data_IF_740608156161
#
_entry.id   IF_740608156161
#
_cell.length_a   1.000
_cell.length_b   1.000
_cell.length_c   1.000
_cell.angle_alpha   90.00
_cell.angle_beta   90.00
_cell.angle_gamma   90.00
#
_symmetry.space_group_name_H-M   'P 1'
#
loop_
_entity.id
_entity.type
_entity.pdbx_description
1 polymer ?
#
# COMPACT_ATOMS: atom_id res chain seq x y z
N UNK A 1 -22.94 -14.63 -7.07
CA UNK A 1 -23.87 -13.64 -8.24
C UNK A 1 -23.02 -13.40 -9.59
N UNK A 2 -21.74 -13.42 -9.51
CA UNK A 2 -21.29 -13.56 -11.07
C UNK A 2 -20.72 -12.42 -11.72
N UNK A 3 -20.94 -10.76 -10.95
CA UNK A 3 -20.90 -9.57 -11.38
C UNK A 3 -20.46 -9.04 -10.69
N UNK A 4 -18.58 -8.23 -11.34
CA UNK A 4 -18.17 -8.31 -10.47
C UNK A 4 -18.56 -6.29 -10.32
N UNK A 5 -17.85 -5.95 -9.35
CA UNK A 5 -17.70 -4.37 -9.08
C UNK A 5 -17.82 -3.75 -10.01
N UNK A 6 -17.08 -3.65 -11.19
CA UNK A 6 -16.55 -2.70 -12.33
C UNK A 6 -18.20 -2.49 -13.59
N UNK A 7 -18.68 -3.43 -13.44
CA UNK A 7 -20.15 -3.99 -14.15
C UNK A 7 -21.53 -2.97 -13.65
N UNK A 8 -21.52 -3.12 -12.42
CA UNK A 8 -22.70 -2.18 -11.46
C UNK A 8 -22.54 -0.74 -11.67
N UNK A 9 -21.44 -0.50 -11.65
CA UNK A 9 -20.71 1.49 -11.78
C UNK A 9 -21.02 1.77 -9.61
N UNK A 10 -20.86 3.32 -9.68
CA UNK A 10 -20.28 3.50 -7.88
C UNK A 10 -21.92 3.13 -7.40
N UNK A 11 -23.07 3.70 -7.66
CA UNK A 11 -24.19 3.74 -7.12
C UNK A 11 -24.93 2.51 -6.79
N UNK A 12 -25.23 1.74 -8.18
CA UNK A 12 -25.55 0.22 -7.52
C UNK A 12 -24.72 -0.27 -6.79
N UNK A 13 -23.79 -0.34 -6.96
CA UNK A 13 -22.51 -1.04 -6.06
C UNK A 13 -22.75 -0.95 -4.59
N UNK A 14 -22.80 0.88 -4.48
CA UNK A 14 -23.07 0.85 -2.94
C UNK A 14 -24.03 1.33 -2.34
N UNK A 15 -25.76 0.50 -3.31
CA UNK A 15 -26.89 0.19 -2.96
C UNK A 15 -26.47 -0.98 -2.55
N UNK A 16 -26.37 -2.29 -2.97
CA UNK A 16 -25.88 -3.44 -2.67
C UNK A 16 -25.03 -3.75 -1.77
N UNK A 17 -23.74 -2.84 -1.38
CA UNK A 17 -23.21 -2.72 0.18
C UNK A 17 -24.36 -2.86 1.45
N UNK A 18 -24.97 -1.69 0.87
CA UNK A 18 -25.60 -1.11 2.32
C UNK A 18 -26.59 -2.10 2.61
N UNK A 19 -27.49 -2.50 1.38
CA UNK A 19 -28.45 -3.79 1.76
C UNK A 19 -27.39 -5.28 2.31
N UNK A 20 -26.39 -5.45 1.82
CA UNK A 20 -25.08 -6.31 2.51
C UNK A 20 -25.57 -5.83 4.30
N UNK A 21 -24.83 -4.65 4.38
CA UNK A 21 -24.50 -4.39 5.95
C UNK A 21 -25.73 -4.32 6.75
N UNK A 22 -26.93 -4.26 6.20
CA UNK A 22 -28.11 -4.07 6.60
C UNK A 22 -28.27 -5.69 7.35
N UNK A 23 -28.65 -6.75 6.49
CA UNK A 23 -28.51 -8.00 6.17
C UNK A 23 -27.47 -8.89 7.50
N UNK A 24 -25.82 -8.40 7.13
CA UNK A 24 -24.88 -8.69 8.20
C UNK A 24 -24.69 -8.10 9.58
N UNK A 25 -24.90 -6.79 10.02
CA UNK A 25 -25.79 -5.88 10.86
C UNK A 25 -26.28 -6.66 11.89
N UNK A 26 -27.60 -6.76 11.30
CA UNK A 26 -28.77 -7.43 11.50
C UNK A 26 -28.40 -9.05 12.42
N UNK A 27 -27.84 -9.86 11.75
CA UNK A 27 -26.96 -10.93 12.09
C UNK A 27 -26.38 -10.68 13.08
N UNK A 28 -25.34 -9.83 13.22
CA UNK A 28 -24.23 -10.10 14.29
C UNK A 28 -25.34 -9.28 15.60
N UNK A 29 -26.31 -8.55 15.29
CA UNK A 29 -26.75 -7.56 16.63
C UNK A 29 -27.61 -9.18 17.00
N UNK A 30 -28.27 -9.79 16.71
CA UNK A 30 -29.11 -10.74 16.44
C UNK A 30 -28.38 -12.02 17.61
N UNK A 31 -27.29 -12.48 17.03
CA UNK A 31 -26.15 -13.40 17.90
C UNK A 31 -25.89 -12.54 19.11
N UNK A 32 -25.47 -11.34 19.40
CA UNK A 32 -24.88 -10.52 20.43
C UNK A 32 -26.21 -10.84 21.64
N UNK A 33 -26.74 -10.58 21.26
CA UNK A 33 -28.85 -10.55 22.13
C UNK A 33 -28.76 -11.85 22.69
N UNK A 34 -28.63 -12.90 21.79
CA UNK A 34 -29.04 -14.16 22.19
C UNK A 34 -27.93 -15.28 22.79
N UNK A 35 -26.63 -14.14 23.21
CA UNK A 35 -25.69 -14.78 24.02
C UNK A 35 -26.08 -14.08 25.21
N UNK A 36 -26.92 -13.25 25.52
CA UNK A 36 -27.51 -12.58 27.04
C UNK A 36 -26.81 -10.78 26.86
N UNK A 37 -25.76 -10.54 26.03
CA UNK A 37 -25.32 -9.63 26.20
C UNK A 37 -26.06 -8.36 26.29
N UNK A 38 -25.39 -7.80 27.80
CA UNK A 38 -26.66 -6.39 28.32
C UNK A 38 -25.83 -5.17 27.91
N UNK A 39 -25.77 -5.58 26.92
CA UNK A 39 -25.05 -3.78 25.88
C UNK A 39 -26.60 -2.67 26.59
N UNK A 40 -26.10 -1.47 26.28
CA UNK A 40 -27.00 -0.57 26.03
C UNK A 40 -27.40 -0.02 24.24
N UNK A 41 -28.39 -1.15 24.12
CA UNK A 41 -29.30 -1.24 22.72
C UNK A 41 -29.81 0.15 22.42
N UNK A 42 -29.95 0.69 23.08
CA UNK A 42 -30.40 2.61 22.62
C UNK A 42 -29.24 2.96 22.02
N UNK A 43 -28.22 2.85 22.15
CA UNK A 43 -26.87 3.76 21.77
C UNK A 43 -26.64 3.09 20.98
N UNK A 44 -26.75 1.85 20.11
CA UNK A 44 -25.98 1.52 19.35
C UNK A 44 -26.03 2.56 17.87
N UNK A 45 -24.40 1.96 17.66
CA UNK A 45 -24.05 3.23 16.59
C UNK A 45 -23.43 2.30 15.27
N UNK A 46 -23.12 3.11 14.20
CA UNK A 46 -22.28 2.26 13.17
C UNK A 46 -21.55 3.27 12.57
N UNK A 47 -20.24 3.03 12.22
CA UNK A 47 -19.22 3.91 11.84
C UNK A 47 -19.23 4.70 10.63
N UNK A 48 -20.12 4.51 10.04
CA UNK A 48 -20.50 5.32 8.70
C UNK A 48 -22.08 6.06 9.35
N UNK A 49 -22.60 6.33 10.48
CA UNK A 49 -24.06 6.74 10.59
C UNK A 49 -23.64 8.54 10.73
N UNK A 50 -24.33 9.18 10.50
CA UNK A 50 -24.21 10.73 10.46
C UNK A 50 -23.55 11.36 11.23
N UNK A 51 -23.79 10.83 13.13
CA UNK A 51 -23.13 11.30 13.92
C UNK A 51 -21.32 11.24 13.89
N UNK A 52 -21.70 9.86 13.39
CA UNK A 52 -19.73 9.42 13.46
C UNK A 52 -19.24 9.94 11.93
N UNK A 53 -19.87 10.05 10.79
CA UNK A 53 -19.27 10.76 9.39
C UNK A 53 -19.21 12.01 9.98
N UNK A 54 -19.80 12.97 11.29
CA UNK A 54 -19.64 14.01 11.43
C UNK A 54 -18.16 14.57 12.39
N UNK A 55 -18.37 13.42 13.27
CA UNK A 55 -17.05 13.43 13.75
C UNK A 55 -15.98 13.15 13.14
N UNK A 56 -15.54 12.53 12.53
CA UNK A 56 -14.69 11.67 12.00
C UNK A 56 -14.26 12.99 10.60
N UNK A 57 -14.86 13.88 10.11
CA UNK A 57 -15.14 15.23 9.30
C UNK A 57 -14.29 16.38 10.21
N UNK A 58 -14.85 16.31 11.24
CA UNK A 58 -14.25 17.60 12.20
C UNK A 58 -12.57 17.20 12.50
N UNK A 59 -12.64 16.28 13.51
CA UNK A 59 -11.20 14.91 13.67
C UNK A 59 -10.32 15.75 12.40
N UNK A 60 -10.41 15.54 11.03
CA UNK A 60 -9.86 15.05 9.82
C UNK A 60 -9.48 17.02 9.65
N UNK A 61 -10.81 17.61 9.78
CA UNK A 61 -10.56 18.88 9.38
C UNK A 61 -9.54 19.93 10.27
N UNK A 62 -9.73 19.38 12.13
CA UNK A 62 -9.43 20.06 13.09
C UNK A 62 -7.50 19.74 13.02
N UNK A 63 -6.98 18.17 12.50
CA UNK A 63 -5.75 18.16 12.43
C UNK A 63 -5.09 18.44 11.11
N UNK A 64 -6.09 18.64 10.08
CA UNK A 64 -5.95 19.46 9.15
C UNK A 64 -5.09 21.06 9.23
N UNK A 65 -6.24 21.45 10.01
CA UNK A 65 -5.80 22.96 10.61
C UNK A 65 -4.62 22.92 11.09
N UNK A 66 -4.25 21.91 12.40
CA UNK A 66 -3.35 22.02 13.02
C UNK A 66 -2.03 21.80 12.11
N UNK A 67 -1.97 21.54 11.04
CA UNK A 67 -0.87 21.63 10.21
C UNK A 67 -0.20 20.17 10.07
N UNK A 68 -1.09 18.73 10.85
CA UNK A 68 -0.94 17.08 11.19
C UNK A 68 -1.16 16.65 9.67
N UNK A 69 -2.43 16.94 8.99
CA UNK A 69 -2.42 16.61 7.66
C UNK A 69 -1.96 17.20 6.67
N UNK A 70 -1.25 16.60 5.59
CA UNK A 70 -0.90 17.06 4.64
C UNK A 70 -1.31 16.53 3.14
N UNK A 71 -1.14 17.11 1.85
CA UNK A 71 -0.95 16.45 0.54
C UNK A 71 0.18 16.21 -0.11
N UNK A 72 0.75 15.33 -0.35
CA UNK A 72 2.33 15.57 -0.62
C UNK A 72 2.48 14.00 -1.72
N UNK A 73 3.32 14.04 -2.12
CA UNK A 73 3.96 12.63 -3.25
C UNK A 73 4.69 12.05 -2.04
N UNK A 74 4.84 10.56 -1.84
CA UNK A 74 5.72 9.71 -0.78
C UNK A 74 5.22 8.26 -1.44
N UNK A 75 6.27 7.58 -1.79
CA UNK A 75 6.30 6.04 -1.64
C UNK A 75 4.98 5.53 -1.05
N UNK A 76 3.97 4.74 -1.68
CA UNK A 76 2.65 4.11 -0.58
C UNK A 76 2.91 2.61 -1.10
N UNK A 77 2.58 1.59 -0.15
CA UNK A 77 2.07 0.15 -0.75
C UNK A 77 0.65 0.60 -1.46
N UNK A 78 0.76 -0.21 -2.36
CA UNK A 78 -0.44 -0.20 -3.70
C UNK A 78 -0.68 -1.74 -3.82
N UNK A 79 -2.22 -1.94 -3.63
CA UNK A 79 -2.61 -3.55 -4.04
C UNK A 79 -3.37 -3.15 -5.35
N UNK A 80 -2.69 -4.02 -5.83
CA UNK A 80 -3.18 -4.07 -7.59
C UNK A 80 -4.76 -4.48 -7.46
N UNK A 81 -4.90 -5.84 -6.94
CA UNK A 81 -6.06 -6.11 -6.80
C UNK A 81 -7.65 -5.48 -6.59
N UNK A 82 -7.32 -4.51 -5.08
CA UNK A 82 -8.22 -3.89 -4.51
C UNK A 82 -7.85 -2.23 -5.63
N UNK A 83 -7.40 -2.02 -6.18
CA UNK A 83 -7.00 -0.38 -6.46
C UNK A 83 -6.98 0.56 -5.98
N UNK A 84 -6.19 0.16 -4.67
CA UNK A 84 -5.96 1.32 -3.42
C UNK A 84 -4.98 1.58 -2.59
N UNK A 85 -4.34 2.46 -2.61
CA UNK A 85 -3.07 2.36 -1.55
C UNK A 85 -3.75 1.72 0.22
N UNK A 86 -2.88 1.34 0.63
CA UNK A 86 -2.52 0.31 2.23
C UNK A 86 -1.91 1.02 3.02
N UNK A 87 -2.10 0.92 4.14
CA UNK A 87 -1.33 1.77 5.28
C UNK A 87 0.07 0.28 5.85
N UNK A 88 0.94 0.62 6.31
CA UNK A 88 2.16 -0.03 6.83
C UNK A 88 1.65 -1.03 7.73
N UNK A 89 0.65 -1.21 8.51
CA UNK A 89 -0.26 -1.66 9.55
C UNK A 89 -1.03 -3.25 8.62
N UNK A 90 -1.63 -2.39 7.27
CA UNK A 90 -2.11 -3.62 6.38
C UNK A 90 -1.72 -4.63 5.66
N UNK A 91 0.05 -4.34 6.20
CA UNK A 91 0.33 -5.54 4.93
C UNK A 91 1.01 -6.26 5.90
N UNK A 92 0.74 -7.96 5.63
CA UNK A 92 2.15 -8.69 6.06
C UNK A 92 2.97 -9.24 5.00
N UNK A 93 3.70 -9.67 5.53
CA UNK A 93 5.06 -10.05 5.19
C UNK A 93 5.36 -11.19 5.31
N UNK A 94 5.21 -12.63 4.50
CA UNK A 94 5.07 -13.89 4.32
C UNK A 94 6.33 -13.98 3.21
N UNK A 95 7.54 -15.45 3.92
CA UNK A 95 8.28 -15.73 2.94
C UNK A 95 7.95 -16.78 1.78
N UNK A 96 8.56 -16.40 0.94
CA UNK A 96 8.57 -16.95 -0.28
C UNK A 96 9.45 -17.17 -1.01
N UNK A 97 9.79 -18.45 -1.66
CA UNK A 97 10.75 -18.47 -2.81
C UNK A 97 10.90 -17.70 -3.85
N UNK A 98 11.92 -17.56 -3.74
CA UNK A 98 12.52 -16.25 -5.30
C UNK A 98 13.68 -17.09 -6.40
N UNK A 99 13.96 -15.87 -6.51
CA UNK A 99 15.60 -15.76 -7.47
C UNK A 99 15.96 -14.55 -6.91
N UNK A 100 17.37 -14.86 -6.99
CA UNK A 100 18.33 -13.94 -6.93
C UNK A 100 19.35 -13.94 -8.00
N UNK A 101 19.19 -12.35 -8.86
CA UNK A 101 19.42 -12.54 -10.10
C UNK A 101 21.11 -11.30 -9.77
N UNK A 102 22.35 -11.90 -10.69
CA UNK A 102 23.19 -10.88 -10.62
C UNK A 102 23.20 -9.86 -12.12
N UNK A 103 23.16 -8.63 -11.43
CA UNK A 103 22.92 -7.82 -13.44
C UNK A 103 24.42 -7.17 -13.27
N UNK A 104 24.99 -7.15 -14.69
CA UNK A 104 26.14 -5.92 -15.04
C UNK A 104 25.92 -5.12 -15.46
N UNK A 105 26.71 -3.92 -14.56
CA UNK A 105 26.44 -2.18 -15.09
C UNK A 105 27.84 -1.82 -15.63
N UNK A 106 27.65 -1.69 -16.62
CA UNK A 106 28.70 -1.55 -17.48
C UNK A 106 29.40 0.06 -16.90
N UNK A 107 30.87 0.55 -16.64
CA UNK A 107 31.62 1.69 -16.58
C UNK A 107 31.31 2.31 -18.31
N UNK A 108 31.04 3.84 -18.09
CA UNK A 108 31.29 4.38 -19.57
C UNK A 108 32.64 4.61 -19.45
N UNK A 109 32.79 4.53 -19.05
CA UNK A 109 34.92 4.35 -19.46
C UNK A 109 35.26 3.17 -20.26
N UNK A 110 34.42 2.04 -20.23
CA UNK A 110 34.86 0.77 -20.55
C UNK A 110 35.86 -0.05 -19.86
N UNK A 111 36.35 0.68 -18.50
CA UNK A 111 37.14 -0.36 -17.84
C UNK A 111 36.96 -1.59 -17.15
N UNK A 112 35.62 -1.86 -17.06
CA UNK A 112 34.80 -2.47 -16.53
C UNK A 112 33.29 -2.61 -16.15
N UNK A 113 32.88 -3.26 -15.40
CA UNK A 113 31.19 -3.83 -14.72
C UNK A 113 31.04 -3.37 -13.23
N UNK A 114 30.10 -2.91 -12.43
CA UNK A 114 29.60 -3.27 -11.32
C UNK A 114 28.36 -4.47 -10.91
N UNK A 115 28.76 -5.09 -10.59
CA UNK A 115 27.76 -6.27 -10.70
C UNK A 115 26.70 -6.15 -8.95
N UNK A 116 24.92 -6.18 -9.73
CA UNK A 116 24.06 -5.63 -8.87
C UNK A 116 23.17 -6.89 -8.40
N UNK A 117 22.92 -7.36 -7.36
CA UNK A 117 22.18 -8.78 -7.02
C UNK A 117 20.81 -7.75 -6.86
N UNK A 118 19.50 -8.43 -7.42
CA UNK A 118 18.28 -8.09 -6.93
C UNK A 118 17.52 -8.99 -7.50
N UNK A 119 16.30 -9.19 -6.28
CA UNK A 119 15.01 -10.24 -6.22
C UNK A 119 14.56 -9.69 -7.84
N UNK A 120 14.17 -8.32 -7.85
CA UNK A 120 13.30 -7.75 -9.25
C UNK A 120 14.06 -7.14 -10.06
N UNK A 121 14.41 -7.83 -11.16
CA UNK A 121 14.88 -7.49 -12.34
C UNK A 121 14.23 -6.27 -13.01
N UNK A 122 12.78 -6.37 -13.22
CA UNK A 122 12.14 -5.49 -13.50
C UNK A 122 12.30 -4.44 -13.48
N UNK A 123 12.99 -4.03 -11.87
CA UNK A 123 12.83 -2.76 -11.57
C UNK A 123 14.22 -1.81 -11.70
N UNK A 124 15.22 -2.31 -12.82
CA UNK A 124 16.25 -2.19 -13.09
C UNK A 124 16.38 -1.06 -13.56
N UNK A 125 15.19 -0.71 -14.88
CA UNK A 125 14.95 0.35 -15.76
C UNK A 125 14.34 1.37 -15.13
N UNK A 126 13.92 1.43 -13.69
CA UNK A 126 13.78 2.57 -12.71
C UNK A 126 15.06 2.84 -11.51
N UNK A 127 16.24 2.41 -12.01
CA UNK A 127 17.50 2.96 -11.47
C UNK A 127 17.92 4.02 -11.84
N UNK A 128 18.41 4.86 -10.40
CA UNK A 128 18.76 6.23 -10.50
C UNK A 128 20.22 6.54 -9.75
N UNK A 129 20.38 5.08 -9.39
CA UNK A 129 21.76 5.36 -8.64
C UNK A 129 21.98 4.08 -8.46
N UNK A 130 23.31 3.43 -8.01
CA UNK A 130 23.87 2.39 -7.35
C UNK A 130 24.66 2.77 -6.27
N UNK A 131 24.58 1.90 -4.79
CA UNK A 131 24.95 2.49 -3.52
C UNK A 131 25.60 1.47 -3.69
N UNK A 132 27.00 1.28 -2.92
CA UNK A 132 28.27 0.44 -2.50
C UNK A 132 28.21 1.29 -1.05
N UNK A 133 28.75 0.10 -0.24
CA UNK A 133 29.18 0.48 1.01
C UNK A 133 30.56 1.70 1.31
N UNK A 134 30.41 2.55 1.89
CA UNK A 134 31.91 3.65 1.92
C UNK A 134 32.83 2.67 2.08
N UNK A 135 32.73 1.50 3.24
CA UNK A 135 34.09 1.39 3.81
C UNK A 135 34.46 -0.14 3.19
N UNK A 136 33.76 -0.38 1.77
CA UNK A 136 33.87 -1.65 1.03
C UNK A 136 35.02 -1.18 0.19
N UNK A 137 35.88 -1.43 0.51
CA UNK A 137 37.36 -1.42 -0.12
C UNK A 137 37.03 -1.94 -1.84
N UNK A 138 36.76 -2.99 -1.89
CA UNK A 138 36.26 -3.92 -3.38
C UNK A 138 35.52 -2.45 -4.40
N UNK A 139 34.62 -1.68 -3.65
CA UNK A 139 34.22 -0.71 -4.56
C UNK A 139 34.48 1.01 -4.49
N UNK A 140 35.24 1.08 -3.34
CA UNK A 140 35.94 2.51 -3.16
C UNK A 140 36.05 3.25 -4.21
N UNK A 141 36.70 2.91 -5.12
CA UNK A 141 37.40 3.46 -6.26
C UNK A 141 36.61 3.90 -7.62
N UNK A 142 34.84 3.25 -6.74
CA UNK A 142 34.05 3.47 -7.84
C UNK A 142 32.82 4.36 -7.17
N UNK A 143 33.33 5.39 -6.06
CA UNK A 143 32.92 5.99 -5.51
C UNK A 143 32.42 7.30 -6.38
N UNK A 144 31.33 7.86 -6.32
CA UNK A 144 31.16 9.25 -7.32
C UNK A 144 31.65 9.23 -8.98
N UNK A 145 31.77 7.83 -9.28
CA UNK A 145 31.71 7.22 -10.82
C UNK A 145 30.32 6.87 -11.20
N UNK A 146 29.94 6.83 -12.69
CA UNK A 146 28.91 6.77 -12.97
C UNK A 146 29.01 5.52 -13.82
N UNK A 147 27.64 4.43 -13.67
CA UNK A 147 27.84 3.26 -14.55
C UNK A 147 26.63 3.70 -15.94
N UNK A 148 26.59 2.92 -17.04
CA UNK A 148 25.75 2.42 -18.11
C UNK A 148 24.52 2.10 -17.68
N UNK A 149 23.24 2.15 -17.47
CA UNK A 149 22.03 1.24 -17.27
C UNK A 149 21.70 0.53 -18.51
N UNK A 150 21.99 -0.80 -17.89
CA UNK A 150 21.75 -2.20 -19.03
C UNK A 150 20.07 -2.00 -19.88
N UNK A 151 20.50 -2.09 -20.95
CA UNK A 151 19.48 -2.48 -22.12
C UNK A 151 19.19 -0.46 -21.97
N UNK A 152 19.87 0.49 -22.04
CA UNK A 152 19.10 1.71 -21.87
C UNK A 152 20.52 2.46 -23.12
N UNK A 153 19.78 3.06 -24.52
CA UNK A 153 20.99 3.35 -25.35
C UNK A 153 20.34 4.90 -25.14
#
# INVERSE_FOLDING_TARGET
>A
QGISRHDLGREEFLKRVWAWKQQSGSTITNQVRRLGASIDWSREYFTMDDKMSAAVRDVFVTLYKQGLIYRGKRLVNWDPVLGTAVSDLEVVSEEENGSLWHINYPLPDGSGHLTVATTRPETMLGDTAVMVHPEDERYQHLIGKTVTLPLCD
#
